data_IF_971436239787
#
_entry.id   IF_971436239787
#
_cell.length_a   1.000
_cell.length_b   1.000
_cell.length_c   1.000
_cell.angle_alpha   90.00
_cell.angle_beta   90.00
_cell.angle_gamma   90.00
#
_symmetry.space_group_name_H-M   'P 1'
#
loop_
_entity.id
_entity.type
_entity.pdbx_description
1 polymer ?
#
# COMPACT_ATOMS: atom_id res chain seq x y z
N UNK A 1 28.51 5.80 11.23
CA UNK A 1 27.78 6.01 10.69
C UNK A 1 27.79 7.45 10.46
N UNK A 2 27.73 8.41 9.31
CA UNK A 2 27.31 9.53 9.07
C UNK A 2 26.17 10.35 9.60
N UNK A 3 26.73 11.29 9.62
CA UNK A 3 25.56 12.87 10.31
C UNK A 3 23.72 12.33 10.10
N UNK A 4 23.69 12.02 8.34
CA UNK A 4 22.64 11.88 8.11
C UNK A 4 22.29 10.19 7.82
N UNK A 5 22.81 9.56 8.38
CA UNK A 5 22.70 7.88 7.47
C UNK A 5 21.00 7.30 8.15
N UNK A 6 20.78 8.17 8.68
CA UNK A 6 19.36 7.28 9.17
C UNK A 6 18.03 7.93 8.42
N UNK A 7 18.06 9.30 7.52
CA UNK A 7 17.43 10.89 6.69
C UNK A 7 17.72 9.19 5.46
N UNK A 8 19.00 8.76 5.08
CA UNK A 8 19.02 8.69 3.74
C UNK A 8 18.69 6.75 3.85
N UNK A 9 19.13 6.17 4.96
CA UNK A 9 18.12 4.87 5.05
C UNK A 9 16.77 4.86 4.79
N UNK A 10 15.98 5.73 5.47
CA UNK A 10 14.41 6.10 5.14
C UNK A 10 14.28 6.20 3.55
N UNK A 11 14.90 7.42 3.18
CA UNK A 11 14.34 7.90 2.15
C UNK A 11 14.58 6.60 1.09
N UNK A 12 15.61 6.10 1.11
CA UNK A 12 15.87 4.56 0.07
C UNK A 12 14.50 3.36 -0.04
N UNK A 13 13.85 4.01 1.14
CA UNK A 13 12.70 3.04 1.19
C UNK A 13 11.11 3.58 0.31
N UNK A 14 11.55 4.84 0.09
CA UNK A 14 10.53 6.05 -0.09
C UNK A 14 11.08 6.43 -1.96
N UNK A 15 10.47 5.21 -2.31
CA UNK A 15 10.61 5.39 -4.27
C UNK A 15 10.12 6.44 -4.80
N UNK A 16 10.27 7.37 -5.06
CA UNK A 16 9.93 8.69 -5.97
C UNK A 16 10.02 9.58 -4.53
N UNK A 17 10.79 9.30 -3.94
CA UNK A 17 10.46 10.65 -2.65
C UNK A 17 12.18 11.54 -3.07
N UNK A 18 12.34 12.58 -3.04
CA UNK A 18 13.89 13.19 -3.26
C UNK A 18 14.13 14.19 -1.76
N UNK A 19 15.45 14.08 -1.68
CA UNK A 19 15.98 14.80 -0.40
C UNK A 19 15.33 16.13 -0.12
N UNK A 20 15.68 17.19 -1.47
CA UNK A 20 15.15 18.31 -1.25
C UNK A 20 13.67 18.72 -0.91
N UNK A 21 12.99 18.08 -1.79
CA UNK A 21 11.37 18.21 -1.84
C UNK A 21 11.12 17.98 -0.59
N UNK A 22 11.86 16.62 -0.04
CA UNK A 22 11.24 15.93 1.68
C UNK A 22 11.96 17.16 3.16
N UNK A 23 12.99 17.85 2.58
CA UNK A 23 13.64 18.82 3.57
C UNK A 23 12.77 19.53 3.53
N UNK A 24 12.40 20.69 2.38
CA UNK A 24 11.56 21.42 1.69
C UNK A 24 9.95 21.41 2.46
N UNK A 25 9.63 20.43 1.98
CA UNK A 25 8.07 20.02 2.69
C UNK A 25 7.89 20.08 4.07
N UNK A 26 9.32 19.47 4.75
CA UNK A 26 9.10 19.32 6.50
C UNK A 26 9.57 20.90 7.20
N UNK A 27 10.12 21.54 6.11
CA UNK A 27 10.57 22.92 7.08
C UNK A 27 9.71 24.33 6.46
N UNK A 28 8.54 23.78 5.49
CA UNK A 28 7.49 24.64 4.99
C UNK A 28 8.43 25.76 3.93
N UNK A 29 9.52 25.30 3.28
CA UNK A 29 9.95 25.92 2.39
C UNK A 29 11.37 26.77 3.19
N UNK A 30 11.48 26.56 4.47
CA UNK A 30 12.81 27.52 4.51
C UNK A 30 14.32 26.76 4.42
N UNK A 31 14.13 25.62 4.23
CA UNK A 31 15.82 25.40 3.61
C UNK A 31 15.65 23.71 2.73
N UNK A 32 15.88 23.58 1.85
CA UNK A 32 16.86 22.06 0.84
C UNK A 32 17.74 21.45 1.63
N UNK A 33 18.58 22.07 2.36
CA UNK A 33 19.47 21.72 2.94
C UNK A 33 19.71 20.82 4.87
N UNK A 34 19.93 19.44 4.88
CA UNK A 34 20.15 18.73 5.73
C UNK A 34 20.98 19.36 6.97
N UNK A 35 22.04 20.03 6.43
CA UNK A 35 22.61 20.48 7.32
C UNK A 35 22.07 22.24 8.32
N UNK A 36 21.33 22.73 7.37
CA UNK A 36 20.84 23.64 8.07
C UNK A 36 19.12 23.73 9.11
N UNK A 37 19.06 22.07 9.19
CA UNK A 37 18.09 21.45 10.15
C UNK A 37 18.81 22.11 11.98
N UNK A 38 18.33 22.05 12.40
CA UNK A 38 18.47 22.06 14.08
C UNK A 38 18.56 20.22 14.33
N UNK A 39 18.86 20.07 15.41
CA UNK A 39 18.76 18.80 15.73
C UNK A 39 17.18 18.27 16.25
N UNK A 40 16.00 18.75 16.35
CA UNK A 40 14.72 18.87 16.46
C UNK A 40 14.27 18.61 15.32
N UNK A 41 14.59 19.44 14.11
CA UNK A 41 14.10 19.07 12.91
C UNK A 41 14.57 18.27 12.10
N UNK A 42 15.75 17.77 12.31
CA UNK A 42 15.90 16.57 12.15
C UNK A 42 15.48 15.12 12.41
N UNK A 43 15.25 15.22 14.04
CA UNK A 43 14.66 14.29 14.56
C UNK A 43 13.17 14.01 13.64
N UNK A 44 12.44 15.20 13.75
CA UNK A 44 10.74 14.99 13.13
C UNK A 44 10.95 14.35 12.22
N UNK A 45 11.76 15.35 10.92
CA UNK A 45 11.64 14.73 9.85
C UNK A 45 12.07 13.14 9.63
N UNK A 46 12.88 12.83 10.16
CA UNK A 46 12.85 10.92 10.03
C UNK A 46 12.11 10.21 10.84
N UNK A 47 11.22 10.67 11.96
CA UNK A 47 10.03 10.33 12.42
C UNK A 47 8.97 10.59 11.44
N UNK A 48 8.79 11.08 10.66
CA UNK A 48 7.96 11.42 9.80
C UNK A 48 8.14 10.68 8.37
N UNK A 49 9.61 10.66 7.85
CA UNK A 49 9.52 9.56 6.71
C UNK A 49 9.32 8.10 7.55
N UNK A 50 10.26 7.65 8.39
CA UNK A 50 9.39 6.55 9.33
C UNK A 50 7.95 6.59 9.35
N UNK A 51 7.24 7.09 9.58
CA UNK A 51 5.70 6.88 9.76
C UNK A 51 5.33 6.46 8.27
N UNK A 52 5.69 6.94 7.28
CA UNK A 52 5.47 6.74 5.79
C UNK A 52 5.93 5.18 5.06
N UNK A 53 7.21 5.21 5.44
CA UNK A 53 7.80 3.95 5.49
C UNK A 53 7.33 2.56 5.94
N UNK A 54 6.58 2.59 7.23
CA UNK A 54 5.91 1.75 8.02
C UNK A 54 4.11 1.92 7.37
N UNK A 55 3.58 2.59 7.02
CA UNK A 55 2.41 2.96 6.29
C UNK A 55 2.34 2.07 4.80
N UNK A 56 3.72 2.40 4.18
CA UNK A 56 3.92 1.59 3.03
C UNK A 56 3.66 0.41 2.71
N UNK A 57 4.57 -0.25 4.28
CA UNK A 57 4.99 -1.60 4.55
C UNK A 57 3.46 -2.59 5.09
N UNK A 58 2.78 -1.91 5.97
CA UNK A 58 1.69 -2.19 6.25
C UNK A 58 0.36 -2.69 5.12
N UNK A 59 0.39 -1.37 4.20
CA UNK A 59 -0.30 -1.80 3.16
C UNK A 59 0.12 -2.93 1.84
N UNK A 60 1.55 -2.77 1.59
CA UNK A 60 2.11 -3.88 1.12
C UNK A 60 1.65 -5.41 2.00
N UNK A 61 1.97 -5.43 3.40
CA UNK A 61 1.49 -6.86 3.65
C UNK A 61 -0.02 -6.86 4.01
N UNK A 62 -0.85 -6.28 3.99
CA UNK A 62 -2.67 -6.11 3.98
C UNK A 62 -2.83 -6.89 2.61
N UNK A 63 -2.26 -5.49 1.65
CA UNK A 63 -2.24 -5.89 -0.11
C UNK A 63 -2.07 -7.42 -1.02
N UNK A 64 -0.79 -7.93 -0.30
CA UNK A 64 -0.11 -9.44 -0.64
C UNK A 64 -1.10 -10.17 0.33
N UNK A 65 -1.84 -10.38 1.37
CA UNK A 65 -2.40 -11.35 1.61
C UNK A 65 -3.84 -11.14 0.88
N UNK A 66 -4.42 -10.19 0.64
CA UNK A 66 -5.85 -10.03 -0.37
C UNK A 66 -5.64 -10.50 -1.67
N UNK A 67 -4.27 -10.47 -2.38
CA UNK A 67 -3.55 -10.94 -3.28
C UNK A 67 -3.49 -12.70 -3.48
N UNK A 68 -2.88 -13.01 -2.73
CA UNK A 68 -2.76 -14.22 -2.18
C UNK A 68 -4.53 -15.06 -2.60
N UNK A 69 -5.20 -14.67 -0.90
CA UNK A 69 -6.64 -15.03 -1.15
C UNK A 69 -7.37 -15.26 -2.36
N UNK A 70 -7.35 -14.03 -3.20
CA UNK A 70 -7.47 -13.71 -4.50
C UNK A 70 -7.35 -14.89 -5.64
N UNK A 71 -5.73 -15.63 -5.23
CA UNK A 71 -5.01 -16.16 -6.27
C UNK A 71 -5.72 -17.65 -6.14
N UNK A 72 -6.10 -17.73 -4.72
CA UNK A 72 -6.07 -19.03 -4.14
C UNK A 72 -7.92 -19.78 -4.63
N UNK A 73 -8.42 -18.31 -4.63
CA UNK A 73 -9.79 -18.61 -5.25
C UNK A 73 -9.75 -18.76 -6.65
N UNK A 74 -8.68 -18.36 -7.54
CA UNK A 74 -8.39 -18.69 -9.19
C UNK A 74 -8.53 -17.35 -10.03
N UNK A 75 -8.17 -16.34 -9.31
CA UNK A 75 -8.09 -15.13 -9.71
C UNK A 75 -6.18 -14.97 -10.09
N UNK A 76 -6.41 -14.47 -11.52
CA UNK A 76 -5.18 -14.27 -12.11
C UNK A 76 -4.46 -12.84 -12.04
N UNK A 77 -3.05 -12.82 -11.26
CA UNK A 77 -2.81 -11.34 -10.92
C UNK A 77 -1.55 -11.09 -11.67
N UNK A 78 -1.06 -11.92 -13.23
CA UNK A 78 0.03 -11.55 -13.41
C UNK A 78 0.20 -10.74 -14.67
N UNK A 79 -1.37 -11.01 -15.33
CA UNK A 79 -1.11 -9.68 -16.86
C UNK A 79 -1.76 -8.77 -16.03
N UNK A 80 -2.03 -8.06 -16.95
CA UNK A 80 -2.52 -6.32 -16.68
C UNK A 80 -4.29 -6.96 -17.22
N UNK A 81 -4.88 -7.29 -18.36
CA UNK A 81 -5.77 -7.76 -18.89
C UNK A 81 -6.33 -8.59 -17.59
N UNK A 82 -6.03 -9.62 -16.74
CA UNK A 82 -6.72 -10.27 -15.65
C UNK A 82 -7.32 -9.33 -14.39
N UNK A 83 -6.39 -8.12 -14.62
CA UNK A 83 -6.64 -6.82 -13.28
C UNK A 83 -8.46 -6.50 -13.40
N UNK A 84 -8.82 -6.45 -14.75
CA UNK A 84 -10.13 -6.05 -14.50
C UNK A 84 -11.06 -6.98 -14.12
N UNK A 85 -11.26 -8.11 -14.06
CA UNK A 85 -11.49 -9.25 -13.40
C UNK A 85 -11.70 -8.89 -11.60
N UNK A 86 -10.33 -8.95 -10.98
CA UNK A 86 -10.24 -8.73 -9.89
C UNK A 86 -10.78 -7.24 -9.24
N UNK A 87 -10.50 -6.41 -10.26
CA UNK A 87 -11.36 -4.75 -9.78
C UNK A 87 -13.05 -5.00 -10.22
N UNK A 88 -13.52 -5.75 -10.93
CA UNK A 88 -14.47 -5.57 -11.14
C UNK A 88 -15.64 -6.72 -9.92
N UNK A 89 -15.07 -7.73 -9.59
CA UNK A 89 -14.97 -8.25 -8.22
C UNK A 89 -14.93 -7.86 -7.19
N UNK A 90 -14.09 -6.80 -6.98
CA UNK A 90 -13.87 -6.37 -5.78
C UNK A 90 -14.94 -4.82 -5.60
N UNK A 91 -15.25 -4.00 -7.28
CA UNK A 91 -16.15 -3.27 -6.72
C UNK A 91 -17.35 -3.55 -6.53
N UNK A 92 -17.60 -4.65 -6.54
CA UNK A 92 -18.64 -5.16 -5.92
C UNK A 92 -18.93 -4.51 -4.24
N UNK A 93 -20.07 -3.79 -3.96
CA UNK A 93 -20.43 -3.45 -2.28
C UNK A 93 -20.53 -4.26 -1.27
N UNK A 94 -20.95 -5.47 -2.06
CA UNK A 94 -21.14 -6.80 -0.77
C UNK A 94 -19.92 -7.45 -0.69
N UNK A 95 -18.84 -6.68 -1.41
CA UNK A 95 -17.46 -7.24 -1.24
C UNK A 95 -16.36 -6.03 -0.34
N UNK A 96 -16.14 -5.12 -1.49
CA UNK A 96 -15.26 -4.14 -0.97
C UNK A 96 -16.20 -2.91 -1.39
N UNK A 97 -16.47 -2.32 -2.49
CA UNK A 97 -17.01 -1.61 -3.54
C UNK A 97 -16.19 -0.62 -3.94
N UNK A 98 -14.84 -1.05 -3.98
CA UNK A 98 -13.47 0.00 -4.52
C UNK A 98 -12.95 -1.24 -5.43
N UNK A 99 -12.33 -0.68 -6.38
CA UNK A 99 -10.74 -1.48 -7.21
C UNK A 99 -9.76 -1.44 -6.25
N UNK A 100 -9.04 -2.90 -6.56
CA UNK A 100 -8.39 -2.72 -5.85
C UNK A 100 -6.95 -1.87 -5.12
N UNK A 101 -6.23 -1.13 -6.38
CA UNK A 101 -5.96 -0.25 -6.00
C UNK A 101 -6.18 0.99 -5.39
N UNK A 102 -7.26 1.33 -5.11
CA UNK A 102 -8.31 2.36 -4.26
C UNK A 102 -8.10 1.74 -2.84
N UNK A 103 -8.26 0.85 -2.62
CA UNK A 103 -8.30 0.34 -1.08
C UNK A 103 -7.08 0.67 -0.51
N UNK A 104 -7.19 1.09 0.54
CA UNK A 104 -6.90 1.97 2.03
C UNK A 104 -5.97 0.28 2.76
N UNK A 105 -5.26 0.74 3.26
CA UNK A 105 -4.58 -0.24 4.41
C UNK A 105 -5.48 -1.10 5.69
N UNK A 106 -6.62 -0.15 6.27
CA UNK A 106 -7.28 -0.83 6.56
C UNK A 106 -9.06 -1.45 5.93
N UNK A 107 -9.19 -1.22 5.08
CA UNK A 107 -10.07 -1.66 4.14
C UNK A 107 -9.45 -3.08 3.27
N UNK A 108 -8.18 -3.44 3.24
CA UNK A 108 -7.33 -4.48 2.82
C UNK A 108 -7.90 -5.30 4.00
N UNK A 109 -7.32 -4.86 5.44
CA UNK A 109 -7.62 -5.96 6.64
C UNK A 109 -8.39 -6.10 6.84
N UNK A 110 -9.65 -5.78 6.80
CA UNK A 110 -10.71 -5.72 7.11
C UNK A 110 -11.44 -6.97 5.67
N UNK A 111 -11.17 -6.60 4.60
CA UNK A 111 -11.48 -7.47 3.38
C UNK A 111 -11.08 -8.72 3.30
N UNK A 112 -9.29 -9.14 4.32
CA UNK A 112 -9.09 -10.10 4.17
C UNK A 112 -10.24 -11.20 5.12
N UNK A 113 -10.36 -10.91 5.99
CA UNK A 113 -11.36 -12.00 6.80
C UNK A 113 -12.55 -12.36 6.31
N UNK A 114 -12.93 -11.67 5.38
CA UNK A 114 -14.59 -11.82 4.21
C UNK A 114 -14.09 -12.87 3.25
N UNK A 115 -12.85 -12.10 2.54
CA UNK A 115 -12.66 -13.42 0.92
C UNK A 115 -11.68 -14.55 1.81
N UNK A 116 -11.42 -14.99 3.15
CA UNK A 116 -11.53 -16.40 3.69
C UNK A 116 -12.30 -17.27 3.75
N UNK A 117 -13.55 -16.22 4.57
CA UNK A 117 -14.91 -17.06 4.47
C UNK A 117 -15.36 -17.68 2.91
N UNK A 118 -15.43 -16.55 2.48
CA UNK A 118 -15.93 -16.92 0.89
C UNK A 118 -15.07 -17.79 0.08
N UNK A 119 -13.70 -18.14 0.25
CA UNK A 119 -12.60 -19.09 -0.02
C UNK A 119 -13.05 -20.92 0.26
N UNK A 120 -13.51 -20.79 1.91
CA UNK A 120 -13.52 -21.68 2.65
C UNK A 120 -15.33 -22.23 2.25
N UNK A 121 -15.97 -21.14 1.90
CA UNK A 121 -17.48 -21.58 1.40
C UNK A 121 -17.20 -22.11 0.03
N UNK A 122 -15.83 -22.22 -0.53
CA UNK A 122 -15.88 -22.52 -2.17
C UNK A 122 -16.25 -21.04 -3.61
N UNK A 123 -16.28 -20.39 -3.23
CA UNK A 123 -16.30 -19.17 -4.20
C UNK A 123 -15.37 -19.54 -4.50
N UNK A 124 -15.16 -19.82 -5.92
CA UNK A 124 -14.10 -19.85 -7.02
C UNK A 124 -14.76 -18.43 -8.49
N UNK A 125 -13.44 -17.72 -8.69
CA UNK A 125 -13.85 -16.73 -9.78
C UNK A 125 -14.73 -17.16 -10.92
N UNK A 126 -14.24 -18.56 -11.27
CA UNK A 126 -15.08 -19.09 -12.31
C UNK A 126 -16.91 -19.49 -11.97
N UNK A 127 -17.20 -19.38 -10.86
CA UNK A 127 -18.37 -19.55 -10.32
C UNK A 127 -19.02 -17.68 -10.61
N UNK A 128 -18.09 -17.17 -10.46
CA UNK A 128 -18.46 -15.46 -10.40
C UNK A 128 -19.04 -14.91 -11.94
N UNK A 129 -18.41 -15.70 -12.95
CA UNK A 129 -18.58 -15.40 -14.11
C UNK A 129 -20.08 -16.15 -14.51
N UNK A 130 -20.58 -17.18 -14.04
CA UNK A 130 -21.66 -17.46 -14.42
C UNK A 130 -23.51 -16.94 -13.75
N UNK A 131 -22.80 -16.41 -12.99
CA UNK A 131 -23.64 -15.06 -12.54
C UNK A 131 -24.16 -13.75 -13.44
N UNK A 132 -23.79 -13.35 -14.52
CA UNK A 132 -23.61 -12.16 -15.29
C UNK A 132 -24.03 -12.80 -16.71
N UNK A 133 -24.13 -13.87 -17.03
CA UNK A 133 -24.92 -14.61 -18.67
C UNK A 133 -25.70 -15.11 -18.36
#
# INVERSE_FOLDING_TARGET
MGKYALFYALLKNLKGYDKETAVQNFTGGRTTHLSELTKEEYRGICDYLQGIVNINADRRKAGSQVLNLLTEMGFKTIRKESWVEIDRFLSDGRIAGKRYRELTTDECEKLVPKLRSMRDKGYLAKDIYKLNQ
#
